data_IF_522522321402
#
_entry.id   IF_522522321402
#
_cell.length_a   1.000
_cell.length_b   1.000
_cell.length_c   1.000
_cell.angle_alpha   90.00
_cell.angle_beta   90.00
_cell.angle_gamma   90.00
#
_symmetry.space_group_name_H-M   'P 1'
#
loop_
_entity.id
_entity.type
_entity.pdbx_description
1 polymer ?
#
# COMPACT_ATOMS: atom_id res chain seq x y z
N UNK A 1 -12.20 19.44 5.96
CA UNK A 1 -11.43 19.88 5.87
C UNK A 1 -10.61 19.86 4.36
N UNK A 2 -10.94 20.61 3.18
CA UNK A 2 -9.80 20.25 1.85
C UNK A 2 -8.21 20.41 2.35
N UNK A 3 -7.70 19.46 1.57
CA UNK A 3 -5.97 20.02 1.71
C UNK A 3 -5.38 20.55 0.42
N UNK A 4 -6.00 20.73 -0.44
CA UNK A 4 -6.24 22.03 -1.72
C UNK A 4 -7.23 22.98 -1.30
N UNK A 5 -6.19 24.40 -1.79
CA UNK A 5 -6.70 25.27 -1.45
C UNK A 5 -7.34 25.82 -2.98
N UNK A 6 -6.60 25.49 -4.16
CA UNK A 6 -6.94 26.13 -5.53
C UNK A 6 -6.41 25.62 -6.47
N UNK A 7 -7.34 25.44 -7.29
CA UNK A 7 -7.11 24.89 -8.81
C UNK A 7 -6.90 25.40 -10.13
N UNK A 8 -5.81 25.11 -10.84
CA UNK A 8 -5.40 26.35 -11.74
C UNK A 8 -5.73 25.36 -13.26
N UNK A 9 -5.71 26.16 -13.98
CA UNK A 9 -6.05 25.59 -15.73
C UNK A 9 -4.51 25.03 -15.73
N UNK A 10 -4.56 24.41 -16.64
CA UNK A 10 -4.01 23.39 -17.14
C UNK A 10 -2.86 23.99 -18.01
N UNK A 11 -1.27 24.32 -18.27
CA UNK A 11 -0.58 24.97 -18.80
C UNK A 11 -0.34 23.91 -19.99
N UNK A 12 0.17 24.73 -21.38
CA UNK A 12 0.56 24.03 -22.24
C UNK A 12 1.66 23.27 -22.18
N UNK A 13 1.22 21.72 -22.79
CA UNK A 13 1.78 20.28 -21.97
C UNK A 13 2.67 19.92 -23.46
N UNK A 14 3.65 19.46 -23.46
CA UNK A 14 4.51 19.15 -25.07
C UNK A 14 3.60 18.35 -24.92
N UNK A 15 3.68 17.76 -26.73
CA UNK A 15 3.24 16.38 -26.92
C UNK A 15 3.81 15.35 -26.61
N UNK A 16 4.85 15.38 -26.11
CA UNK A 16 5.67 14.10 -26.02
C UNK A 16 5.87 13.43 -24.17
N UNK A 17 5.24 14.33 -23.65
CA UNK A 17 4.33 14.51 -21.96
C UNK A 17 3.46 13.72 -22.20
N UNK A 18 3.03 12.80 -21.84
CA UNK A 18 1.59 11.75 -21.34
C UNK A 18 1.12 11.79 -20.15
N UNK A 19 1.93 12.42 -18.77
CA UNK A 19 1.11 12.90 -17.40
C UNK A 19 0.09 13.75 -17.73
N UNK A 20 -1.10 12.87 -16.84
CA UNK A 20 -1.57 14.27 -16.79
C UNK A 20 -1.78 14.82 -15.17
N UNK A 21 -1.41 15.80 -15.69
CA UNK A 21 -1.38 16.76 -14.44
C UNK A 21 -2.73 17.37 -14.08
N UNK A 22 -2.61 17.80 -12.19
CA UNK A 22 -3.30 18.64 -11.75
C UNK A 22 -2.26 19.89 -11.17
N UNK A 23 -2.86 20.96 -11.48
CA UNK A 23 -2.19 22.05 -10.79
C UNK A 23 -3.12 23.04 -9.98
N UNK A 24 -2.24 22.92 -8.49
CA UNK A 24 -2.52 23.41 -7.46
C UNK A 24 -2.06 24.51 -6.62
N UNK A 25 -2.76 24.51 -5.78
CA UNK A 25 -2.22 25.65 -4.46
C UNK A 25 -2.64 25.05 -2.97
N UNK A 26 -1.27 24.69 -2.07
CA UNK A 26 -1.15 24.13 -0.92
C UNK A 26 -0.32 25.29 0.23
N UNK A 27 -1.56 26.11 1.13
CA UNK A 27 -1.00 26.90 1.87
C UNK A 27 0.34 28.19 1.06
N UNK A 28 -0.17 29.07 -0.32
CA UNK A 28 0.45 30.18 -0.78
C UNK A 28 1.78 29.12 -1.80
N UNK A 29 2.21 27.87 -1.95
CA UNK A 29 2.56 27.09 -2.81
C UNK A 29 2.39 26.20 -3.57
N UNK A 30 2.76 27.01 -5.32
CA UNK A 30 2.12 26.11 -6.66
C UNK A 30 2.65 24.51 -6.41
N UNK A 31 1.51 23.61 -6.25
CA UNK A 31 1.84 22.16 -6.91
C UNK A 31 1.35 21.74 -8.34
N UNK A 32 1.98 20.91 -8.71
CA UNK A 32 2.00 19.53 -9.78
C UNK A 32 1.74 18.53 -9.39
N UNK A 33 0.73 18.25 -9.72
CA UNK A 33 0.36 16.56 -8.98
C UNK A 33 0.21 16.02 -10.45
N UNK A 34 0.53 14.47 -10.48
CA UNK A 34 0.72 14.05 -11.20
C UNK A 34 0.86 12.19 -10.89
N UNK A 35 -0.37 11.67 -11.77
CA UNK A 35 -0.50 10.06 -11.58
C UNK A 35 0.42 8.99 -11.68
N UNK A 36 1.13 7.87 -11.45
CA UNK A 36 1.66 7.03 -12.20
C UNK A 36 0.72 6.15 -12.65
N UNK A 37 1.57 5.84 -14.50
CA UNK A 37 0.71 5.17 -15.75
C UNK A 37 0.64 3.54 -15.17
N UNK A 38 1.33 3.21 -13.45
CA UNK A 38 1.90 1.50 -13.11
C UNK A 38 2.66 1.98 -11.83
N UNK A 39 2.49 0.72 -11.15
CA UNK A 39 3.44 0.70 -10.20
C UNK A 39 4.93 0.45 -10.35
N UNK A 40 5.74 0.94 -9.60
CA UNK A 40 7.42 0.58 -9.60
C UNK A 40 7.73 1.80 -10.14
N UNK A 41 9.49 1.66 -9.93
CA UNK A 41 10.24 2.81 -9.95
C UNK A 41 10.38 3.61 -11.27
N UNK A 42 10.43 2.29 -12.35
CA UNK A 42 10.60 3.26 -13.69
C UNK A 42 9.37 3.85 -14.35
N UNK A 43 7.80 3.43 -13.76
CA UNK A 43 6.74 4.41 -13.50
C UNK A 43 7.28 5.99 -13.49
N UNK A 44 7.54 5.83 -11.76
CA UNK A 44 7.71 6.98 -11.56
C UNK A 44 9.12 8.27 -11.65
N UNK A 45 9.69 7.21 -12.29
CA UNK A 45 11.35 8.17 -12.94
C UNK A 45 10.80 8.26 -14.21
N UNK A 46 9.70 8.09 -15.03
CA UNK A 46 9.18 8.09 -15.95
C UNK A 46 8.60 9.66 -16.18
N UNK A 47 7.37 9.27 -15.33
CA UNK A 47 7.11 10.60 -14.99
C UNK A 47 7.37 12.08 -14.31
N UNK A 48 7.78 11.69 -13.61
CA UNK A 48 9.08 13.07 -13.03
C UNK A 48 10.05 13.37 -14.17
N UNK A 49 10.39 12.42 -15.37
CA UNK A 49 11.31 13.37 -16.38
C UNK A 49 10.80 13.84 -17.03
N UNK A 50 9.19 13.47 -17.58
CA UNK A 50 8.83 14.66 -18.21
C UNK A 50 7.83 15.95 -17.18
N UNK A 51 7.90 15.46 -16.45
CA UNK A 51 7.34 16.63 -15.62
C UNK A 51 8.60 17.72 -15.04
N UNK A 52 9.56 17.09 -15.06
CA UNK A 52 10.62 18.31 -14.90
C UNK A 52 11.35 18.87 -15.98
N UNK A 53 10.63 18.48 -17.56
CA UNK A 53 10.95 18.54 -19.03
C UNK A 53 9.74 20.08 -18.66
N UNK A 54 8.32 19.73 -18.40
CA UNK A 54 7.68 20.46 -18.57
C UNK A 54 7.46 22.01 -17.84
N UNK A 55 7.85 21.61 -16.46
CA UNK A 55 7.77 22.55 -15.57
C UNK A 55 9.13 22.80 -14.95
N UNK A 56 9.93 23.49 -15.63
CA UNK A 56 11.65 23.45 -15.15
C UNK A 56 11.53 24.38 -13.70
N UNK A 57 10.46 25.30 -13.36
CA UNK A 57 10.95 25.30 -12.08
C UNK A 57 10.53 24.73 -10.75
N UNK A 58 10.03 23.16 -11.35
CA UNK A 58 10.20 22.72 -9.79
C UNK A 58 11.52 21.88 -9.15
N UNK A 59 11.43 22.43 -7.90
CA UNK A 59 12.40 22.34 -6.64
C UNK A 59 12.43 21.60 -5.86
N UNK A 60 10.93 20.88 -5.51
CA UNK A 60 10.97 19.62 -4.29
C UNK A 60 9.91 19.02 -5.01
N UNK A 61 9.84 17.60 -4.52
CA UNK A 61 9.74 16.57 -5.67
C UNK A 61 9.08 15.49 -4.22
N UNK A 62 7.73 15.13 -3.89
CA UNK A 62 7.54 14.00 -3.40
C UNK A 62 6.78 13.23 -3.97
N UNK A 63 7.71 11.94 -3.44
CA UNK A 63 6.65 11.00 -4.11
C UNK A 63 5.59 10.19 -2.97
N UNK A 64 4.32 10.26 -3.55
CA UNK A 64 3.37 9.55 -2.28
C UNK A 64 2.72 8.34 -3.03
N UNK A 65 3.28 7.03 -1.97
CA UNK A 65 2.50 5.88 -2.35
C UNK A 65 2.37 4.91 -1.34
N UNK A 66 1.98 3.93 -1.41
CA UNK A 66 1.53 2.58 0.00
C UNK A 66 3.04 2.05 -0.09
N UNK A 67 3.72 2.16 0.62
CA UNK A 67 4.63 1.04 1.06
C UNK A 67 4.11 0.09 1.45
N UNK A 68 4.99 -1.35 1.72
CA UNK A 68 4.48 -2.51 2.56
C UNK A 68 6.11 -1.92 3.60
N UNK A 69 5.83 -1.69 4.78
CA UNK A 69 6.76 -1.89 5.72
C UNK A 69 7.02 -3.08 6.56
N UNK A 70 8.33 -3.45 6.54
CA UNK A 70 8.24 -5.18 7.52
C UNK A 70 9.15 -4.13 8.63
N UNK A 71 8.21 -4.60 10.12
CA UNK A 71 9.19 -4.87 11.22
C UNK A 71 9.58 -5.70 11.49
N UNK A 72 11.10 -5.41 11.45
CA UNK A 72 11.92 -6.72 11.91
C UNK A 72 12.05 -7.12 13.78
N UNK A 73 10.90 -6.16 13.78
CA UNK A 73 11.36 -6.29 15.66
C UNK A 73 10.95 -7.72 15.98
N UNK A 74 10.72 -9.30 14.70
CA UNK A 74 10.88 -9.99 15.14
C UNK A 74 12.11 -10.92 15.27
N UNK A 75 12.85 -10.29 14.94
CA UNK A 75 14.00 -11.13 15.75
C UNK A 75 15.14 -10.43 16.74
N UNK A 76 14.84 -10.72 17.83
CA UNK A 76 15.59 -11.03 18.89
C UNK A 76 16.39 -9.25 19.95
N UNK A 77 15.99 -9.42 21.16
CA UNK A 77 16.92 -8.73 21.89
C UNK A 77 18.19 -8.59 21.50
N UNK A 78 18.45 -7.26 21.05
CA UNK A 78 19.61 -5.80 22.23
C UNK A 78 19.83 -5.25 20.93
N UNK A 79 19.99 -3.90 21.20
CA UNK A 79 20.97 -2.48 21.10
C UNK A 79 20.01 -1.67 20.10
N UNK A 80 19.49 -0.84 20.55
CA UNK A 80 19.78 0.74 19.86
C UNK A 80 19.80 1.19 18.34
N UNK A 81 19.00 1.22 17.28
CA UNK A 81 19.03 1.86 16.04
C UNK A 81 17.64 1.57 15.79
N UNK A 82 16.95 2.82 15.80
CA UNK A 82 15.81 2.92 15.10
C UNK A 82 16.76 4.27 14.66
N UNK A 83 16.55 3.68 13.05
CA UNK A 83 17.10 4.25 11.60
C UNK A 83 16.68 3.66 10.92
N UNK A 84 14.96 3.96 10.63
CA UNK A 84 14.34 4.15 9.46
C UNK A 84 15.06 4.59 7.96
N UNK A 85 15.59 3.62 7.46
CA UNK A 85 16.53 3.79 5.76
C UNK A 85 15.33 3.04 5.03
N UNK A 86 14.56 4.28 4.64
CA UNK A 86 13.66 3.91 3.43
C UNK A 86 14.48 3.56 2.17
N UNK A 87 14.59 2.04 2.45
CA UNK A 87 15.55 1.82 1.15
C UNK A 87 14.39 1.33 -0.17
N UNK A 88 14.53 1.92 -1.00
CA UNK A 88 13.33 0.90 -2.32
C UNK A 88 14.31 -0.40 -2.66
N UNK A 89 13.92 -1.42 -2.58
CA UNK A 89 15.19 -2.37 -3.40
C UNK A 89 14.28 -3.06 -4.43
N UNK A 90 14.52 -2.95 -5.18
CA UNK A 90 14.15 -3.89 -6.47
C UNK A 90 14.22 -5.12 -6.32
N UNK A 91 12.71 -5.50 -7.22
CA UNK A 91 12.23 -6.86 -7.28
C UNK A 91 12.60 -7.98 -7.36
N UNK A 92 13.88 -8.38 -6.27
CA UNK A 92 14.41 -9.82 -6.86
C UNK A 92 13.99 -10.79 -6.27
N UNK A 93 13.41 -11.87 -6.50
CA UNK A 93 12.37 -12.80 -5.91
C UNK A 93 12.30 -13.53 -4.90
N UNK A 94 14.16 -13.81 -4.43
CA UNK A 94 14.20 -13.50 -2.95
C UNK A 94 13.57 -13.03 -2.01
N UNK A 95 13.22 -11.27 -2.98
CA UNK A 95 11.97 -10.49 -1.43
C UNK A 95 10.77 -10.92 -1.77
N UNK A 96 10.29 -11.55 -3.00
CA UNK A 96 9.02 -11.90 -3.30
C UNK A 96 8.57 -13.06 -2.03
N UNK A 97 9.78 -14.18 -2.62
CA UNK A 97 9.75 -15.18 -1.62
C UNK A 97 9.56 -14.89 0.61
N UNK A 98 10.26 -13.75 0.74
CA UNK A 98 10.36 -13.14 1.96
C UNK A 98 9.03 -12.50 2.32
N UNK A 99 8.16 -11.79 1.52
CA UNK A 99 7.18 -10.78 1.77
C UNK A 99 6.03 -12.03 1.92
N UNK A 100 6.12 -13.28 0.72
CA UNK A 100 5.20 -14.06 0.90
C UNK A 100 5.20 -14.82 2.47
N UNK A 101 6.50 -15.55 2.84
CA UNK A 101 6.31 -15.91 4.14
C UNK A 101 5.92 -14.83 5.08
N UNK A 102 6.12 -13.75 5.23
CA UNK A 102 5.69 -12.29 6.26
C UNK A 102 4.48 -12.52 6.26
N UNK A 103 3.80 -12.47 5.23
CA UNK A 103 2.27 -12.40 4.84
C UNK A 103 1.58 -13.21 5.67
N UNK A 104 1.88 -14.64 5.49
CA UNK A 104 2.23 -15.91 6.25
C UNK A 104 1.51 -15.38 8.01
N UNK A 105 3.00 -15.20 8.42
CA UNK A 105 2.89 -15.18 9.72
C UNK A 105 2.10 -13.90 10.58
N UNK A 106 1.76 -12.89 9.09
CA UNK A 106 0.55 -11.75 9.49
C UNK A 106 -1.02 -12.73 9.63
N UNK A 107 -0.97 -13.20 8.42
CA UNK A 107 -2.47 -14.16 8.09
C UNK A 107 -2.59 -14.82 10.00
N UNK A 108 -1.92 -15.55 9.87
CA UNK A 108 -2.09 -16.11 11.23
C UNK A 108 -2.27 -15.75 12.48
N UNK A 109 -0.99 -14.31 12.95
CA UNK A 109 -1.66 -13.13 13.88
C UNK A 109 -3.00 -12.75 13.92
N UNK A 110 -3.61 -12.41 12.35
CA UNK A 110 -4.54 -11.42 12.13
C UNK A 110 -5.67 -12.53 12.23
N UNK A 111 -5.77 -14.33 12.16
CA UNK A 111 -6.77 -14.88 12.37
C UNK A 111 -6.82 -15.45 13.79
N UNK A 112 -6.02 -15.13 14.30
CA UNK A 112 -5.48 -15.73 16.34
C UNK A 112 -6.22 -14.36 16.61
N UNK A 113 -5.86 -12.95 16.35
CA UNK A 113 -6.54 -11.72 16.89
C UNK A 113 -8.16 -11.95 16.82
N UNK A 114 -8.88 -12.73 15.62
CA UNK A 114 -10.09 -13.15 15.39
C UNK A 114 -10.60 -13.66 15.95
N UNK A 115 -10.12 -14.75 16.60
CA UNK A 115 -10.70 -16.06 17.17
C UNK A 115 -10.64 -15.33 18.58
N UNK A 116 -10.18 -14.57 19.33
CA UNK A 116 -10.10 -14.26 20.71
C UNK A 116 -10.86 -13.09 20.61
N UNK A 117 -11.24 -11.80 19.61
CA UNK A 117 -13.06 -11.22 19.75
C UNK A 117 -13.38 -11.77 19.45
N UNK A 118 -13.72 -12.93 18.51
CA UNK A 118 -15.26 -13.43 17.85
C UNK A 118 -15.60 -14.48 18.57
N UNK A 119 -14.68 -15.67 19.45
CA UNK A 119 -14.93 -17.05 19.90
C UNK A 119 -15.05 -17.78 19.11
N UNK A 120 -14.36 -17.83 17.42
CA UNK A 120 -14.38 -18.26 16.69
C UNK A 120 -14.33 -20.04 16.86
N UNK A 121 -14.59 -20.97 16.42
CA UNK A 121 -14.80 -22.38 16.51
C UNK A 121 -13.11 -22.46 16.02
N UNK A 122 -12.83 -24.32 16.17
CA UNK A 122 -11.74 -24.41 15.15
C UNK A 122 -12.10 -24.28 13.94
N UNK A 123 -13.12 -25.09 13.36
CA UNK A 123 -13.80 -25.23 12.17
C UNK A 123 -13.71 -23.99 11.11
N UNK A 124 -14.28 -23.02 12.02
CA UNK A 124 -14.30 -21.40 11.34
C UNK A 124 -12.61 -20.81 11.45
N UNK A 125 -11.91 -21.54 12.07
CA UNK A 125 -10.39 -20.75 11.77
C UNK A 125 -9.63 -21.29 10.80
N UNK A 126 -9.91 -22.63 10.75
CA UNK A 126 -9.51 -23.48 9.43
C UNK A 126 -9.60 -23.01 8.64
N UNK A 127 -11.05 -22.56 8.03
CA UNK A 127 -12.07 -22.22 7.17
C UNK A 127 -11.04 -20.59 6.06
N UNK A 128 -11.37 -19.34 8.08
CA UNK A 128 -10.64 -18.87 7.10
C UNK A 128 -9.11 -18.70 6.95
N UNK A 129 -8.27 -19.38 7.62
CA UNK A 129 -7.05 -19.71 7.27
C UNK A 129 -6.83 -19.93 5.92
N UNK A 130 -7.57 -21.21 5.67
CA UNK A 130 -7.20 -21.99 4.25
C UNK A 130 -7.83 -20.74 2.78
N UNK A 131 -8.44 -20.04 3.25
CA UNK A 131 -9.35 -18.59 2.21
C UNK A 131 -8.40 -17.97 1.81
N UNK A 132 -7.64 -17.10 3.17
CA UNK A 132 -6.85 -16.08 3.34
C UNK A 132 -5.20 -16.09 2.41
N UNK A 133 -5.10 -17.71 2.61
CA UNK A 133 -4.04 -18.40 2.50
C UNK A 133 -3.90 -19.12 0.74
N UNK A 134 -5.40 -18.94 0.43
CA UNK A 134 -5.47 -19.15 -1.02
C UNK A 134 -5.21 -18.40 -2.41
N UNK A 135 -4.96 -16.93 -1.89
CA UNK A 135 -4.55 -15.66 -2.92
C UNK A 135 -3.57 -15.34 -2.70
N UNK A 136 -2.85 -16.17 -4.16
CA UNK A 136 -1.60 -15.95 -4.32
C UNK A 136 -0.34 -13.92 -4.27
N UNK A 137 -1.25 -13.66 -4.11
CA UNK A 137 -0.83 -12.07 -3.90
C UNK A 137 -1.55 -11.45 -3.20
N UNK A 138 -1.66 -11.48 -1.98
CA UNK A 138 -2.53 -10.62 -0.54
C UNK A 138 -1.82 -10.01 -0.48
N UNK A 139 -2.03 -8.58 0.04
CA UNK A 139 -1.70 -7.46 0.34
C UNK A 139 -1.58 -7.46 1.83
N UNK A 140 -0.97 -6.56 2.93
CA UNK A 140 -1.19 -6.60 4.40
C UNK A 140 -2.54 -5.76 4.66
N UNK A 141 -2.84 -4.72 3.69
CA UNK A 141 -4.11 -4.25 3.55
C UNK A 141 -5.43 -5.37 3.26
N UNK A 142 -4.81 -6.16 2.43
CA UNK A 142 -6.35 -6.81 2.24
C UNK A 142 -6.50 -7.92 3.34
N UNK A 143 -5.43 -8.44 3.38
CA UNK A 143 -5.59 -9.29 5.10
C UNK A 143 -6.47 -8.46 6.08
N UNK A 144 -5.66 -7.57 6.22
CA UNK A 144 -6.29 -6.46 7.31
C UNK A 144 -7.57 -5.89 7.20
N UNK A 145 -8.04 -6.04 5.94
CA UNK A 145 -9.57 -5.14 5.66
C UNK A 145 -10.45 -6.10 5.76
N UNK A 146 -10.11 -7.52 5.73
CA UNK A 146 -11.33 -8.86 5.34
C UNK A 146 -11.26 -9.01 6.41
N UNK A 147 -9.79 -9.12 8.07
CA UNK A 147 -10.33 -9.24 8.76
C UNK A 147 -11.13 -8.22 9.94
N UNK A 148 -11.18 -7.01 9.65
CA UNK A 148 -11.62 -5.99 10.36
C UNK A 148 -13.16 -6.16 9.50
N UNK A 149 -13.50 -6.37 8.20
CA UNK A 149 -15.12 -6.53 7.69
C UNK A 149 -15.92 -7.94 8.72
N UNK A 150 -14.68 -9.02 8.88
CA UNK A 150 -15.54 -10.03 9.78
C UNK A 150 -15.36 -10.06 11.04
N UNK A 151 -15.21 -9.09 11.74
CA UNK A 151 -15.23 -8.58 12.87
C UNK A 151 -16.59 -7.51 13.16
N UNK A 152 -16.73 -6.86 12.18
CA UNK A 152 -17.90 -6.56 12.32
C UNK A 152 -19.38 -6.91 11.54
N UNK A 153 -19.03 -7.99 11.28
CA UNK A 153 -20.38 -9.45 10.41
C UNK A 153 -20.65 -9.81 11.97
N UNK A 154 -22.19 -10.14 12.20
CA UNK A 154 -22.99 -10.73 13.28
C UNK A 154 -22.54 -12.03 13.26
N UNK A 155 -22.39 -12.81 12.24
CA UNK A 155 -22.21 -14.45 12.19
C UNK A 155 -21.27 -14.60 10.73
N UNK A 156 -20.05 -15.11 10.83
CA UNK A 156 -19.22 -15.87 10.28
C UNK A 156 -19.35 -17.23 9.42
N UNK A 157 -20.66 -16.99 7.99
CA UNK A 157 -20.83 -18.09 7.21
C UNK A 157 -20.17 -18.76 6.20
N UNK A 158 -19.99 -19.99 5.50
CA UNK A 158 -18.93 -20.58 4.37
C UNK A 158 -19.65 -19.48 3.17
N UNK A 159 -20.61 -19.25 2.89
CA UNK A 159 -21.24 -18.07 2.23
C UNK A 159 -20.85 -16.80 1.83
N UNK A 160 -20.95 -16.05 3.58
CA UNK A 160 -20.57 -14.95 3.59
C UNK A 160 -18.88 -14.82 3.12
N UNK A 161 -18.18 -15.97 3.26
CA UNK A 161 -16.52 -16.00 3.24
C UNK A 161 -16.66 -16.27 1.40
N UNK A 162 -17.71 -16.96 0.70
CA UNK A 162 -17.52 -16.95 -0.63
C UNK A 162 -17.65 -15.28 -1.36
N UNK A 163 -17.87 -14.71 -0.81
CA UNK A 163 -18.15 -13.39 -0.88
C UNK A 163 -17.36 -12.13 -0.68
N UNK A 164 -16.16 -12.59 0.07
CA UNK A 164 -14.85 -12.20 -0.01
C UNK A 164 -13.52 -12.77 -0.74
N UNK A 165 -13.98 -13.80 -0.93
CA UNK A 165 -12.41 -14.74 -1.39
C UNK A 165 -13.18 -14.82 -3.22
#
# INVERSE_FOLDING_TARGET
MKMLDETHESLAQSSTDHNAYSLESINGYNVVIAGLHGPGNVAAATVVTQMRTTYPNLRYGLLVGIGGGINQAFQSQNDDKSTCFLHIPGEEDAQVDRITGEIEIFTDNTVQALERRKRLNADEKQVIHERLTRVRHRTYLWVHLVCKMLQEMYAITKPSLETFF
#
